data_IF_681796363059
#
_entry.id   IF_681796363059
#
_cell.length_a   1.000
_cell.length_b   1.000
_cell.length_c   1.000
_cell.angle_alpha   90.00
_cell.angle_beta   90.00
_cell.angle_gamma   90.00
#
_symmetry.space_group_name_H-M   'P 1'
#
loop_
_entity.id
_entity.type
_entity.pdbx_description
1 polymer ?
#
# COMPACT_ATOMS: atom_id res chain seq x y z
N UNK A 1 24.20 52.92 12.21
CA UNK A 1 24.55 51.72 11.24
C UNK A 1 23.25 50.36 11.67
N UNK A 2 22.69 50.71 10.82
CA UNK A 2 21.16 50.17 11.34
C UNK A 2 21.39 48.62 10.78
N UNK A 3 20.71 47.50 11.49
CA UNK A 3 20.70 46.18 11.26
C UNK A 3 19.56 46.24 10.10
N UNK A 4 19.47 45.87 8.80
CA UNK A 4 18.11 45.45 8.34
C UNK A 4 17.98 44.02 8.52
N UNK A 5 16.54 43.88 9.03
CA UNK A 5 16.46 42.81 9.37
C UNK A 5 15.92 41.84 8.26
N UNK A 6 16.46 40.37 8.13
CA UNK A 6 16.45 39.27 7.21
C UNK A 6 14.87 39.17 6.73
N UNK A 7 14.98 39.33 5.15
CA UNK A 7 13.74 39.11 4.64
C UNK A 7 12.94 38.00 4.63
N UNK A 8 11.70 37.91 5.23
CA UNK A 8 10.39 37.21 5.51
C UNK A 8 10.68 36.27 4.02
N UNK A 9 11.22 35.17 4.08
CA UNK A 9 11.05 33.66 3.21
C UNK A 9 9.47 33.88 3.22
N UNK A 10 9.13 34.28 1.99
CA UNK A 10 8.24 34.23 1.08
C UNK A 10 7.30 32.49 1.21
N UNK A 11 5.97 32.78 2.09
CA UNK A 11 5.34 31.55 2.19
C UNK A 11 4.18 31.94 0.94
N UNK A 12 4.86 31.67 -0.25
CA UNK A 12 4.03 31.44 -1.17
C UNK A 12 3.10 30.59 -1.53
N UNK A 13 1.69 30.29 -1.75
CA UNK A 13 0.71 29.79 -1.67
C UNK A 13 0.99 28.78 -2.87
N UNK A 14 1.22 27.21 -2.80
CA UNK A 14 1.27 25.67 -2.97
C UNK A 14 0.14 25.59 -3.88
N UNK A 15 0.23 25.69 -5.27
CA UNK A 15 -1.16 25.93 -5.83
C UNK A 15 -1.37 24.13 -6.40
N UNK A 16 -0.54 22.95 -5.94
CA UNK A 16 -0.79 21.61 -5.36
C UNK A 16 -1.22 21.39 -4.35
N UNK A 17 -1.16 21.89 -3.49
CA UNK A 17 -1.53 21.67 -2.30
C UNK A 17 -2.66 22.17 -1.55
N UNK A 18 -3.47 23.51 -2.53
CA UNK A 18 -4.46 23.98 -2.63
C UNK A 18 -5.55 22.93 -3.69
N UNK A 19 -5.07 22.22 -4.68
CA UNK A 19 -5.70 21.50 -5.43
C UNK A 19 -5.98 19.79 -4.23
N UNK A 20 -4.70 19.77 -3.69
CA UNK A 20 -4.85 18.20 -3.01
C UNK A 20 -6.12 18.39 -1.79
N UNK A 21 -5.71 19.84 -1.40
CA UNK A 21 -7.07 20.16 0.02
C UNK A 21 -8.01 19.98 -0.43
N UNK A 22 -8.21 20.88 -1.45
CA UNK A 22 -10.00 20.11 -2.51
C UNK A 22 -10.44 19.11 -2.84
N UNK A 23 -9.41 17.90 -3.12
CA UNK A 23 -9.69 16.62 -3.55
C UNK A 23 -10.13 16.31 -2.17
N UNK A 24 -9.77 16.43 -0.79
CA UNK A 24 -9.89 16.01 0.35
C UNK A 24 -11.28 16.12 1.02
N UNK A 25 -11.60 17.77 0.32
CA UNK A 25 -12.81 18.83 0.78
C UNK A 25 -13.86 17.89 0.10
N UNK A 26 -13.82 17.24 -1.34
CA UNK A 26 -14.96 16.47 -1.98
C UNK A 26 -15.35 14.85 -1.65
N UNK A 27 -14.74 14.20 -0.97
CA UNK A 27 -14.38 13.10 -0.39
C UNK A 27 -14.72 13.27 0.74
N UNK A 28 -14.34 14.22 1.66
CA UNK A 28 -14.38 13.87 3.62
C UNK A 28 -15.62 15.29 3.67
N UNK A 29 -16.50 15.63 3.88
CA UNK A 29 -17.39 16.61 4.95
C UNK A 29 -16.42 17.02 6.09
N UNK A 30 -15.84 16.13 6.80
CA UNK A 30 -15.26 16.37 8.13
C UNK A 30 -13.91 17.19 7.62
N UNK A 31 -13.55 16.68 6.87
CA UNK A 31 -12.25 17.19 6.65
C UNK A 31 -12.87 19.04 5.84
N UNK A 32 -13.70 19.06 5.43
CA UNK A 32 -14.15 20.56 4.56
C UNK A 32 -14.65 21.32 5.80
N UNK A 33 -15.16 20.51 6.99
CA UNK A 33 -15.64 21.35 8.23
C UNK A 33 -14.43 21.97 8.67
N UNK A 34 -13.54 20.80 8.50
CA UNK A 34 -11.53 20.97 9.25
C UNK A 34 -11.38 22.44 9.07
N UNK A 35 -10.87 22.49 7.68
CA UNK A 35 -10.56 23.41 7.03
C UNK A 35 -11.35 24.57 7.21
N UNK A 36 -12.63 24.80 7.28
CA UNK A 36 -13.55 25.96 7.59
C UNK A 36 -13.11 26.32 9.05
N UNK A 37 -13.00 25.45 9.80
CA UNK A 37 -12.99 25.69 11.51
C UNK A 37 -11.29 26.48 12.18
N UNK A 38 -11.74 27.03 13.44
CA UNK A 38 -10.01 27.75 13.39
C UNK A 38 -9.17 26.57 14.38
N UNK A 39 -7.82 26.43 13.89
CA UNK A 39 -7.14 25.43 14.80
C UNK A 39 -6.32 24.96 13.28
N UNK A 40 -4.57 24.24 13.32
CA UNK A 40 -4.06 24.23 12.51
C UNK A 40 -4.49 22.74 12.02
N UNK A 41 -3.93 22.89 10.07
CA UNK A 41 -3.73 21.64 9.89
C UNK A 41 -2.69 21.63 9.07
N UNK A 42 -1.84 20.72 9.81
CA UNK A 42 -0.05 20.38 9.43
C UNK A 42 -0.12 20.28 7.89
N UNK A 43 -1.18 19.74 6.85
CA UNK A 43 -0.56 19.87 5.39
C UNK A 43 -0.95 20.99 4.84
N UNK A 44 -1.25 22.28 5.43
CA UNK A 44 -2.00 23.22 4.51
C UNK A 44 -1.17 24.93 5.55
N UNK A 45 -0.61 25.71 4.39
CA UNK A 45 -0.19 26.81 5.05
C UNK A 45 -1.15 27.60 5.20
N UNK A 46 -1.32 28.60 6.23
CA UNK A 46 -2.72 29.51 5.96
C UNK A 46 -3.21 30.44 5.27
N UNK A 47 -2.40 30.67 4.31
CA UNK A 47 -2.60 31.04 3.25
C UNK A 47 -3.13 30.08 2.04
N UNK A 48 -2.94 28.85 2.11
CA UNK A 48 -3.68 27.75 1.04
C UNK A 48 -5.23 27.42 1.86
N UNK A 49 -4.69 27.49 3.02
CA UNK A 49 -6.34 27.28 3.80
C UNK A 49 -7.25 28.45 3.33
N UNK A 50 -6.68 29.76 3.45
CA UNK A 50 -7.68 30.64 3.30
C UNK A 50 -8.34 30.81 1.91
N UNK A 51 -7.38 30.24 0.69
CA UNK A 51 -7.81 29.93 -0.02
C UNK A 51 -9.33 28.58 -0.40
N UNK A 52 -9.16 27.63 0.41
CA UNK A 52 -9.95 26.83 0.47
C UNK A 52 -11.69 27.10 1.38
N UNK A 53 -11.05 27.91 2.62
CA UNK A 53 -12.30 28.42 2.62
C UNK A 53 -13.23 29.07 1.70
N UNK A 54 -12.93 29.79 0.74
CA UNK A 54 -13.71 30.48 -0.46
C UNK A 54 -14.21 29.88 -1.04
N UNK A 55 -14.11 28.40 -1.65
CA UNK A 55 -14.77 27.49 -2.07
C UNK A 55 -16.57 27.27 -1.48
N UNK A 56 -17.07 27.61 -2.27
CA UNK A 56 -18.62 27.27 -2.27
C UNK A 56 -18.73 26.05 -1.69
N UNK A 57 -19.59 25.54 -0.75
CA UNK A 57 -20.15 24.25 -0.19
C UNK A 57 -21.01 23.66 -1.39
N UNK A 58 -21.62 24.06 -1.86
CA UNK A 58 -22.49 23.38 -2.54
C UNK A 58 -21.21 23.41 -3.93
N UNK A 59 -20.29 24.04 -4.51
CA UNK A 59 -19.63 23.22 -5.52
C UNK A 59 -18.79 21.90 -5.03
N UNK A 60 -19.05 21.71 -3.64
CA UNK A 60 -18.14 20.11 -3.22
C UNK A 60 -19.22 19.01 -3.17
N UNK A 61 -20.70 19.37 -4.05
CA UNK A 61 -21.88 18.70 -4.16
C UNK A 61 -21.75 18.04 -5.73
N UNK A 62 -21.04 19.22 -6.48
CA UNK A 62 -21.67 18.84 -8.10
C UNK A 62 -21.47 17.32 -8.48
N UNK A 63 -20.93 16.95 -8.23
CA UNK A 63 -20.29 15.38 -8.85
C UNK A 63 -19.93 14.11 -7.49
N UNK A 64 -22.23 13.65 -7.18
CA UNK A 64 -22.69 12.61 -6.08
C UNK A 64 -21.80 11.40 -6.16
N UNK A 65 -21.25 11.23 -7.58
CA UNK A 65 -21.17 9.82 -7.49
C UNK A 65 -19.65 9.31 -7.26
N UNK A 66 -18.72 10.78 -7.27
CA UNK A 66 -17.71 10.48 -7.25
C UNK A 66 -17.28 9.74 -6.13
N UNK A 67 -17.52 9.63 -4.70
CA UNK A 67 -17.03 8.81 -3.73
C UNK A 67 -17.29 7.46 -4.08
N UNK A 68 -18.52 6.93 -4.81
CA UNK A 68 -19.26 5.72 -4.92
C UNK A 68 -17.98 4.94 -5.73
N UNK A 69 -17.39 5.56 -6.93
CA UNK A 69 -16.54 5.26 -8.11
C UNK A 69 -15.38 5.03 -7.56
N UNK A 70 -14.78 6.25 -6.97
CA UNK A 70 -13.58 5.55 -5.97
C UNK A 70 -13.93 4.69 -5.12
N UNK A 71 -15.13 3.95 -4.42
CA UNK A 71 -15.18 3.27 -3.56
C UNK A 71 -15.26 1.50 -4.45
N UNK A 72 -15.98 1.95 -5.88
CA UNK A 72 -15.90 0.81 -6.60
C UNK A 72 -14.25 -0.05 -6.85
N UNK A 73 -13.57 1.32 -7.00
CA UNK A 73 -12.35 0.64 -7.14
C UNK A 73 -11.32 -0.20 -6.10
N UNK A 74 -11.64 0.50 -5.32
CA UNK A 74 -11.33 -0.37 -3.82
C UNK A 74 -11.80 -1.41 -3.80
N UNK A 75 -13.41 -1.58 -3.75
CA UNK A 75 -13.88 -3.16 -3.26
C UNK A 75 -13.44 -4.23 -4.93
N UNK A 76 -13.27 -3.43 -6.14
CA UNK A 76 -12.65 -4.35 -6.71
C UNK A 76 -11.53 -5.26 -7.25
N UNK A 77 -10.43 -4.02 -5.73
CA UNK A 77 -8.86 -4.38 -5.55
C UNK A 77 -9.38 -5.51 -4.05
N UNK A 78 -10.09 -4.89 -3.03
CA UNK A 78 -10.04 -5.61 -2.18
C UNK A 78 -10.84 -6.33 -2.00
N UNK A 79 -11.66 -7.10 -2.44
CA UNK A 79 -13.33 -7.57 -2.72
C UNK A 79 -13.29 -9.20 -1.19
N UNK A 80 -12.01 -9.28 -0.82
CA UNK A 80 -12.52 -10.10 0.62
C UNK A 80 -12.32 -9.58 1.47
N UNK A 81 -11.37 -8.52 1.55
CA UNK A 81 -11.35 -7.56 2.97
C UNK A 81 -12.78 -6.72 3.45
N UNK A 82 -13.33 -6.51 1.73
CA UNK A 82 -14.82 -5.67 2.01
C UNK A 82 -15.67 -6.34 2.45
N UNK A 83 -15.67 -7.94 2.09
CA UNK A 83 -16.75 -8.64 2.49
C UNK A 83 -16.16 -9.23 3.75
N UNK A 84 -15.09 -9.12 4.52
CA UNK A 84 -14.83 -9.22 5.67
C UNK A 84 -15.09 -8.06 6.58
N UNK A 85 -15.21 -6.76 6.21
CA UNK A 85 -15.34 -5.56 7.33
C UNK A 85 -16.74 -5.08 6.70
N UNK A 86 -17.66 -5.35 5.51
CA UNK A 86 -18.48 -4.79 5.43
C UNK A 86 -18.07 -3.09 4.16
N UNK A 87 -19.01 -2.60 3.11
CA UNK A 87 -18.69 -1.88 2.70
C UNK A 87 -18.25 -0.35 3.04
N UNK A 88 -19.30 -0.45 4.10
CA UNK A 88 -19.31 1.29 5.05
C UNK A 88 -17.85 1.02 5.51
N UNK A 89 -17.01 0.09 6.05
CA UNK A 89 -16.32 -0.40 6.89
C UNK A 89 -14.91 0.39 5.84
N UNK A 90 -15.37 0.26 4.61
CA UNK A 90 -14.18 0.25 3.42
C UNK A 90 -14.32 2.01 3.30
N UNK A 91 -15.57 2.47 3.20
CA UNK A 91 -16.26 3.67 2.34
C UNK A 91 -15.32 4.69 4.05
N UNK A 92 -15.15 3.97 5.18
CA UNK A 92 -14.79 4.93 6.43
C UNK A 92 -13.49 5.47 5.74
N UNK A 93 -12.41 4.70 4.72
CA UNK A 93 -11.25 5.29 4.10
C UNK A 93 -11.17 6.40 3.92
N UNK A 94 -12.05 7.14 3.33
CA UNK A 94 -11.90 8.15 2.62
C UNK A 94 -12.25 9.42 3.72
N UNK A 95 -12.46 9.32 4.85
CA UNK A 95 -12.00 10.14 5.76
C UNK A 95 -11.39 10.15 6.96
N UNK A 96 -10.30 8.81 6.50
CA UNK A 96 -9.73 8.80 7.32
C UNK A 96 -7.89 9.76 6.68
N UNK A 97 -7.68 9.82 8.13
CA UNK A 97 -6.16 10.82 7.95
C UNK A 97 -5.18 9.70 7.02
N UNK A 98 -4.75 8.77 6.93
CA UNK A 98 -4.51 8.25 5.74
C UNK A 98 -4.82 8.07 3.86
N UNK A 99 -6.13 8.32 3.52
CA UNK A 99 -6.49 8.88 2.74
C UNK A 99 -6.17 10.01 2.37
N UNK A 100 -6.35 10.87 3.52
CA UNK A 100 -5.38 12.12 3.22
C UNK A 100 -4.33 12.55 2.54
N UNK A 101 -3.07 11.85 3.70
CA UNK A 101 -1.68 11.70 3.57
C UNK A 101 -1.46 11.31 1.74
N UNK A 102 -2.31 10.14 1.67
CA UNK A 102 -2.34 9.48 0.13
C UNK A 102 -2.30 10.43 -0.60
N UNK A 103 -3.27 11.53 -0.79
CA UNK A 103 -3.55 12.43 -1.72
C UNK A 103 -2.46 13.65 -1.06
N UNK A 104 -2.32 13.81 -0.31
CA UNK A 104 -0.94 15.14 -0.34
C UNK A 104 0.14 14.64 -1.05
N UNK A 105 0.90 13.11 -0.58
CA UNK A 105 1.46 12.61 -1.06
C UNK A 105 1.59 11.94 -2.34
N UNK A 106 0.64 12.24 -3.10
CA UNK A 106 0.36 11.51 -4.36
C UNK A 106 0.45 10.32 -4.65
N UNK A 107 0.18 9.40 -3.19
CA UNK A 107 0.41 8.15 -3.17
C UNK A 107 -1.13 7.14 -4.02
N UNK A 108 -0.73 5.87 -3.97
CA UNK A 108 -1.59 4.79 -4.49
C UNK A 108 -2.88 4.72 -3.75
N UNK A 109 -4.03 5.21 -3.91
CA UNK A 109 -5.22 4.77 -3.08
C UNK A 109 -5.37 3.35 -3.21
N UNK A 110 -5.16 2.68 -4.08
CA UNK A 110 -5.13 1.12 -3.26
C UNK A 110 -4.33 0.56 -2.43
N UNK A 111 -2.87 1.15 -2.70
CA UNK A 111 -2.07 1.12 -1.10
C UNK A 111 -1.97 1.62 0.20
N UNK A 112 -2.65 2.77 -0.29
CA UNK A 112 -3.14 3.45 1.06
C UNK A 112 -4.06 2.68 2.05
N UNK A 113 -5.02 2.00 0.74
CA UNK A 113 -6.25 1.58 1.31
C UNK A 113 -5.79 0.32 2.24
N UNK A 114 -4.77 -0.41 1.71
CA UNK A 114 -4.04 -1.78 2.06
C UNK A 114 -3.51 -1.79 3.49
N UNK A 115 -3.03 -0.48 3.84
CA UNK A 115 -2.30 0.36 4.70
C UNK A 115 -3.06 0.44 6.14
N UNK A 116 -4.18 1.50 5.43
CA UNK A 116 -5.16 1.28 6.07
C UNK A 116 -6.23 0.37 7.17
N UNK A 117 -6.51 -0.75 6.15
CA UNK A 117 -6.77 -2.27 6.69
C UNK A 117 -5.67 -2.39 7.40
N UNK A 118 -4.45 -2.35 7.37
CA UNK A 118 -3.11 -2.54 8.70
C UNK A 118 -3.96 -4.80 8.94
N UNK A 119 -4.09 -4.27 10.55
CA UNK A 119 -4.82 -5.54 11.26
C UNK A 119 -6.62 -5.41 11.25
N UNK A 120 -6.77 -4.95 10.64
CA UNK A 120 -8.45 -4.86 10.56
C UNK A 120 -9.21 -6.14 9.79
N UNK A 121 -8.69 -6.04 8.90
CA UNK A 121 -8.62 -7.01 7.67
C UNK A 121 -8.36 -8.16 7.77
N UNK A 122 -6.76 -8.33 8.94
CA UNK A 122 -5.97 -9.73 9.41
C UNK A 122 -5.63 -10.30 8.16
N UNK A 123 -4.91 -11.49 7.79
CA UNK A 123 -4.62 -12.12 6.68
C UNK A 123 -4.75 -12.26 5.63
N UNK A 124 -6.39 -11.57 5.01
CA UNK A 124 -7.21 -11.18 4.04
C UNK A 124 -6.60 -9.84 3.55
N UNK A 125 -6.87 -8.98 4.32
CA UNK A 125 -6.20 -7.59 4.10
C UNK A 125 -4.65 -7.70 3.73
N UNK A 126 -3.64 -7.96 4.42
CA UNK A 126 -2.35 -8.37 4.63
C UNK A 126 -2.03 -9.05 3.15
N UNK A 127 -2.71 -9.78 2.64
CA UNK A 127 -2.37 -10.41 1.00
C UNK A 127 -2.79 -9.78 0.38
N UNK A 128 -4.10 -9.34 0.17
CA UNK A 128 -4.93 -7.92 -0.70
C UNK A 128 -3.87 -6.80 -1.22
N UNK A 129 -3.29 -6.45 0.01
CA UNK A 129 -2.12 -5.40 0.30
C UNK A 129 -0.82 -6.07 -0.49
N UNK A 130 -0.64 -7.35 -0.52
CA UNK A 130 0.35 -7.35 -1.21
C UNK A 130 0.48 -7.96 -2.33
N UNK A 131 -0.46 -8.31 -3.04
CA UNK A 131 -1.31 -7.94 -4.44
C UNK A 131 -1.00 -7.03 -4.90
N UNK A 132 -1.78 -5.98 -4.35
CA UNK A 132 -1.98 -4.47 -4.86
C UNK A 132 -0.32 -4.03 -5.37
N UNK A 133 0.23 -3.86 -4.06
CA UNK A 133 1.82 -3.67 -4.38
C UNK A 133 2.73 -4.65 -5.02
N UNK A 134 2.63 -5.77 -5.19
CA UNK A 134 2.94 -6.59 -6.19
C UNK A 134 2.78 -6.01 -7.92
N UNK A 135 1.23 -5.94 -8.20
CA UNK A 135 1.14 -5.54 -9.38
C UNK A 135 1.83 -4.27 -9.46
N UNK A 136 1.89 -3.49 -8.93
CA UNK A 136 2.30 -1.38 -9.11
C UNK A 136 3.55 -2.02 -9.45
N UNK A 137 4.42 -2.43 -8.35
CA UNK A 137 5.85 -2.72 -8.39
C UNK A 137 6.29 -2.86 -9.73
N UNK A 138 5.79 -4.36 -10.52
CA UNK A 138 5.59 -4.93 -11.51
C UNK A 138 5.71 -3.92 -13.12
N UNK A 139 4.25 -3.56 -12.52
CA UNK A 139 3.80 -1.99 -13.92
C UNK A 139 4.89 -1.35 -14.11
N UNK A 140 5.92 -0.88 -12.71
CA UNK A 140 6.69 0.24 -12.82
C UNK A 140 8.26 -0.30 -13.80
N UNK A 141 8.55 -1.76 -13.30
CA UNK A 141 9.55 -2.40 -13.79
C UNK A 141 9.59 -2.01 -15.63
N UNK A 142 8.37 -1.65 -16.12
CA UNK A 142 8.96 -1.38 -17.37
C UNK A 142 10.00 -0.20 -18.01
N UNK A 143 10.05 0.37 -16.85
CA UNK A 143 11.19 1.22 -17.01
C UNK A 143 12.34 0.73 -16.49
N UNK A 144 13.28 0.18 -17.65
CA UNK A 144 14.27 -0.54 -17.86
C UNK A 144 15.46 0.15 -16.84
N UNK A 145 15.99 -0.94 -15.31
CA UNK A 145 17.09 -0.11 -14.67
C UNK A 145 18.67 -1.50 -15.50
N UNK A 146 19.34 -0.73 -16.26
CA UNK A 146 21.08 -1.42 -16.61
C UNK A 146 21.14 -1.92 -15.38
N UNK A 147 21.77 -3.19 -15.82
CA UNK A 147 22.05 -4.40 -15.09
C UNK A 147 23.69 -3.66 -15.21
N UNK A 148 24.28 -3.56 -14.15
CA UNK A 148 26.06 -3.07 -14.27
C UNK A 148 26.32 -4.15 -13.41
N UNK A 149 27.69 -5.33 -13.82
CA UNK A 149 28.16 -6.24 -13.17
C UNK A 149 28.81 -5.52 -11.75
N UNK A 150 28.83 -6.64 -10.94
CA UNK A 150 29.40 -6.32 -9.40
C UNK A 150 30.00 -5.36 -9.37
N UNK A 151 29.94 -4.72 -8.54
CA UNK A 151 31.54 -4.12 -7.99
C UNK A 151 31.20 -4.11 -6.29
N UNK A 152 32.20 -3.69 -5.85
CA UNK A 152 32.06 -2.94 -4.12
C UNK A 152 30.50 -1.84 -4.35
N UNK A 153 30.02 -2.68 -3.84
CA UNK A 153 29.02 -1.50 -3.67
C UNK A 153 27.85 -1.93 -4.09
N UNK A 154 27.98 -3.22 -4.10
CA UNK A 154 26.15 -3.73 -5.16
C UNK A 154 25.73 -4.64 -3.57
N UNK A 155 24.09 -4.00 -3.74
CA UNK A 155 23.15 -4.13 -2.68
C UNK A 155 22.44 -4.94 -3.44
N UNK A 156 21.41 -5.75 -2.53
CA UNK A 156 20.81 -6.98 -2.88
C UNK A 156 19.22 -6.58 -2.31
N UNK A 157 18.06 -6.02 -3.24
CA UNK A 157 16.68 -6.29 -2.93
C UNK A 157 16.22 -7.17 -3.25
N UNK A 158 14.91 -6.94 -2.48
CA UNK A 158 13.66 -8.53 -3.09
C UNK A 158 13.75 -7.92 -4.73
N UNK A 159 13.07 -8.47 -5.44
CA UNK A 159 12.85 -8.48 -7.04
C UNK A 159 11.30 -7.70 -6.46
N UNK A 160 11.30 -6.53 -7.88
CA UNK A 160 10.41 -5.82 -8.06
C UNK A 160 8.64 -6.56 -8.21
N UNK A 161 7.44 -6.63 -7.73
CA UNK A 161 6.70 -7.85 -7.92
C UNK A 161 6.77 -8.62 -6.95
N UNK A 162 7.49 -9.45 -6.16
CA UNK A 162 7.65 -10.00 -4.87
C UNK A 162 6.99 -9.55 -3.70
N UNK A 163 6.57 -10.33 -3.12
CA UNK A 163 6.31 -9.54 -1.88
C UNK A 163 6.05 -10.73 -0.84
N UNK A 164 7.15 -11.10 0.22
CA UNK A 164 7.02 -11.73 1.48
C UNK A 164 6.07 -11.92 2.14
N UNK A 165 5.55 -12.25 2.74
CA UNK A 165 3.93 -12.02 3.94
C UNK A 165 4.35 -13.44 4.87
N UNK A 166 4.32 -13.09 6.30
CA UNK A 166 3.84 -13.67 7.47
C UNK A 166 2.37 -13.37 8.13
N UNK A 167 1.48 -14.02 7.61
CA UNK A 167 -0.13 -14.36 8.34
C UNK A 167 -0.67 -15.14 8.55
N UNK A 168 -1.93 -14.90 9.60
CA UNK A 168 -2.47 -16.01 10.36
C UNK A 168 -2.88 -17.46 9.56
N UNK A 169 -2.63 -18.62 10.21
CA UNK A 169 -2.41 -19.60 9.57
C UNK A 169 -3.63 -20.07 8.68
N UNK A 170 -3.83 -20.62 7.58
CA UNK A 170 -5.11 -20.25 7.31
C UNK A 170 -5.69 -19.28 6.47
N UNK A 171 -5.21 -18.34 6.35
CA UNK A 171 -5.64 -16.57 5.69
C UNK A 171 -6.07 -16.78 4.12
N UNK A 172 -5.19 -17.89 3.34
CA UNK A 172 -4.93 -18.12 2.41
C UNK A 172 -6.45 -18.99 1.81
N UNK A 173 -6.60 -20.20 2.54
CA UNK A 173 -7.54 -20.74 2.21
C UNK A 173 -8.94 -20.08 2.50
N UNK A 174 -8.69 -18.99 3.65
CA UNK A 174 -10.01 -18.08 3.59
C UNK A 174 -10.47 -17.34 2.64
N UNK A 175 -9.52 -16.29 2.33
CA UNK A 175 -9.76 -15.53 1.45
C UNK A 175 -10.27 -17.07 -0.26
N UNK A 176 -9.66 -17.45 -0.77
CA UNK A 176 -10.01 -18.51 -1.85
C UNK A 176 -11.63 -19.05 -1.07
N UNK A 177 -11.99 -19.49 -0.35
CA UNK A 177 -13.61 -19.26 0.45
C UNK A 177 -14.53 -18.29 -0.18
N UNK A 178 -13.95 -17.38 0.26
CA UNK A 178 -14.89 -16.28 -0.06
C UNK A 178 -14.65 -15.52 -1.26
N UNK A 179 -13.51 -15.69 -2.12
CA UNK A 179 -13.42 -15.39 -3.36
C UNK A 179 -14.60 -16.89 -4.32
N UNK A 180 -14.53 -17.39 -4.13
CA UNK A 180 -15.35 -18.35 -4.73
C UNK A 180 -17.08 -18.41 -3.94
N UNK A 181 -17.30 -17.59 -3.07
CA UNK A 181 -18.24 -17.31 -3.26
C UNK A 181 -18.93 -16.09 -3.11
N UNK A 182 -18.16 -15.24 -3.69
CA UNK A 182 -18.59 -13.64 -4.23
C UNK A 182 -18.54 -13.94 -5.82
N UNK A 183 -17.86 -15.26 -6.56
CA UNK A 183 -18.13 -15.54 -7.70
C UNK A 183 -17.34 -14.37 -8.58
N UNK A 184 -17.97 -14.64 -10.09
CA UNK A 184 -17.19 -13.76 -10.97
C UNK A 184 -18.24 -11.85 -11.26
N UNK A 185 -18.80 -11.92 -10.39
CA UNK A 185 -19.19 -10.61 -9.76
C UNK A 185 -19.52 -9.87 -8.51
N UNK A 186 -18.12 -10.12 -7.83
CA UNK A 186 -17.65 -9.79 -6.68
C UNK A 186 -18.62 -8.29 -6.06
N UNK A 187 -18.71 -7.05 -6.93
CA UNK A 187 -19.32 -5.78 -6.41
C UNK A 187 -20.57 -6.26 -6.42
N UNK A 188 -21.31 -7.03 -7.33
CA UNK A 188 -22.69 -7.19 -7.35
C UNK A 188 -23.15 -8.23 -6.26
N UNK A 189 -22.00 -9.02 -5.16
CA UNK A 189 -22.55 -10.19 -3.96
C UNK A 189 -22.10 -9.20 -3.08
N UNK A 190 -21.25 -7.94 -3.03
CA UNK A 190 -21.18 -7.08 -2.25
C UNK A 190 -22.35 -6.46 -1.97
N UNK A 191 -22.82 -5.85 -3.04
CA UNK A 191 -24.09 -4.94 -3.12
C UNK A 191 -25.13 -5.96 -2.34
N UNK A 192 -25.61 -6.84 -2.69
CA UNK A 192 -26.60 -7.47 -2.32
C UNK A 192 -26.55 -7.64 -0.31
N UNK A 193 -25.18 -7.85 -0.16
CA UNK A 193 -24.73 -7.75 1.31
C UNK A 193 -24.83 -6.50 2.28
N UNK A 194 -25.87 -6.34 3.33
CA UNK A 194 -26.00 -5.47 4.19
C UNK A 194 -24.85 -5.97 5.51
N UNK A 195 -24.43 -7.11 5.99
CA UNK A 195 -23.61 -7.22 6.90
C UNK A 195 -22.29 -8.19 6.44
N UNK A 196 -21.27 -7.70 7.05
CA UNK A 196 -19.94 -8.80 6.73
C UNK A 196 -19.97 -9.94 7.25
N UNK A 197 -19.87 -10.67 6.17
CA UNK A 197 -19.40 -12.58 6.24
C UNK A 197 -19.45 -12.62 7.98
N UNK A 198 -20.21 -13.93 8.55
CA UNK A 198 -20.34 -13.88 9.69
C UNK A 198 -18.85 -14.94 10.12
N UNK A 199 -18.29 -15.81 9.23
CA UNK A 199 -17.04 -16.82 9.49
C UNK A 199 -15.63 -15.20 9.70
N UNK A 200 -14.84 -14.83 11.04
CA UNK A 200 -14.39 -14.25 10.92
C UNK A 200 -12.56 -15.01 10.30
N UNK A 201 -11.91 -13.76 9.55
CA UNK A 201 -10.28 -14.46 9.22
C UNK A 201 -9.70 -14.73 10.17
N UNK A 202 -8.86 -15.91 10.17
CA UNK A 202 -8.10 -16.63 10.83
C UNK A 202 -7.00 -15.64 11.78
N UNK A 203 -6.92 -15.67 12.81
CA UNK A 203 -6.22 -14.88 13.57
C UNK A 203 -4.90 -15.50 14.62
N UNK A 204 -4.75 -17.17 14.49
CA UNK A 204 -3.73 -18.10 15.01
C UNK A 204 -3.00 -18.43 14.23
N UNK A 205 -1.97 -19.46 14.70
CA UNK A 205 -0.87 -19.39 14.23
C UNK A 205 -0.03 -18.82 13.08
N UNK A 206 0.85 -19.03 12.31
CA UNK A 206 1.70 -18.50 11.46
C UNK A 206 1.99 -18.96 9.99
N UNK A 207 1.43 -18.78 8.89
CA UNK A 207 1.82 -18.99 7.76
C UNK A 207 2.49 -18.32 6.66
N UNK A 208 3.39 -19.04 6.05
CA UNK A 208 4.24 -18.15 5.62
C UNK A 208 4.07 -17.75 3.76
N UNK A 209 3.53 -16.73 3.28
CA UNK A 209 3.51 -16.83 1.61
C UNK A 209 4.32 -15.93 1.05
N UNK A 210 4.22 -15.86 -0.53
CA UNK A 210 4.78 -14.98 -1.11
C UNK A 210 3.86 -14.72 -2.02
N UNK A 211 4.32 -13.80 -2.75
CA UNK A 211 3.36 -13.23 -3.81
C UNK A 211 3.83 -12.63 -4.65
N UNK A 212 3.72 -13.23 -6.04
CA UNK A 212 4.64 -12.95 -7.08
C UNK A 212 3.40 -12.17 -8.68
N UNK A 213 4.06 -11.42 -8.83
CA UNK A 213 3.44 -10.69 -10.08
C UNK A 213 3.95 -11.06 -11.22
N UNK A 214 3.20 -11.90 -12.23
CA UNK A 214 3.85 -12.46 -13.27
C UNK A 214 3.72 -11.11 -14.55
N UNK A 215 4.32 -11.18 -15.83
CA UNK A 215 4.80 -10.50 -16.35
C UNK A 215 3.09 -10.01 -17.32
N UNK A 216 2.46 -11.01 -17.51
CA UNK A 216 1.27 -10.98 -18.16
C UNK A 216 0.11 -10.03 -17.11
N UNK A 217 0.53 -9.74 -15.94
CA UNK A 217 -0.55 -9.12 -15.33
C UNK A 217 -0.92 -10.08 -14.08
N UNK A 218 -1.27 -11.38 -14.08
CA UNK A 218 -1.57 -12.13 -13.22
C UNK A 218 -0.53 -12.05 -12.32
N UNK A 219 -1.26 -12.67 -11.14
CA UNK A 219 -0.35 -12.75 -9.65
C UNK A 219 -0.78 -14.30 -8.78
N UNK A 220 0.49 -15.23 -8.72
CA UNK A 220 0.27 -15.87 -7.86
C UNK A 220 1.08 -15.78 -6.42
N UNK A 221 -0.01 -16.67 -6.23
CA UNK A 221 0.34 -16.55 -4.14
C UNK A 221 0.28 -18.50 -3.78
N UNK A 222 1.91 -18.29 -3.04
CA UNK A 222 1.83 -19.78 -2.71
C UNK A 222 2.82 -19.52 -1.47
N UNK A 223 2.54 -21.05 -0.71
CA UNK A 223 3.04 -21.53 0.66
C UNK A 223 4.37 -20.56 0.43
N UNK A 224 5.10 -20.54 1.52
CA UNK A 224 6.86 -20.60 1.08
C UNK A 224 7.87 -20.75 2.39
N UNK A 225 8.92 -21.50 2.61
CA UNK A 225 9.46 -21.46 3.98
C UNK A 225 9.43 -20.35 5.00
N UNK A 226 9.86 -20.52 6.22
CA UNK A 226 9.95 -19.13 6.88
C UNK A 226 11.50 -18.68 6.75
N UNK A 227 12.22 -19.18 6.41
CA UNK A 227 13.86 -19.09 5.84
C UNK A 227 13.82 -17.98 4.76
N UNK A 228 12.90 -18.43 3.50
CA UNK A 228 12.79 -17.88 2.27
C UNK A 228 12.45 -15.92 3.01
N UNK A 229 10.51 -16.36 3.22
CA UNK A 229 9.96 -15.55 4.00
C UNK A 229 10.38 -13.72 4.50
N UNK A 230 11.54 -14.63 5.27
CA UNK A 230 12.45 -13.81 6.84
C UNK A 230 13.56 -13.23 5.76
N UNK A 231 14.34 -14.10 4.87
CA UNK A 231 15.08 -13.42 3.98
C UNK A 231 14.68 -12.29 3.19
N UNK A 232 13.50 -12.59 2.16
CA UNK A 232 13.12 -11.76 1.36
C UNK A 232 12.42 -10.28 2.30
N UNK A 233 11.83 -10.74 3.26
CA UNK A 233 11.57 -9.16 4.11
C UNK A 233 12.44 -8.76 4.30
N UNK A 234 13.85 -9.24 4.78
CA UNK A 234 14.84 -8.45 5.24
C UNK A 234 15.64 -7.53 3.74
N UNK A 235 15.35 -8.29 2.88
CA UNK A 235 15.61 -7.27 1.76
C UNK A 235 14.51 -6.51 1.16
N UNK A 236 13.67 -6.03 1.71
CA UNK A 236 12.67 -5.47 1.51
C UNK A 236 13.59 -3.97 1.44
N UNK A 237 14.42 -3.32 1.93
CA UNK A 237 15.32 -2.64 2.28
C UNK A 237 16.96 -3.31 1.54
N UNK A 238 17.40 -2.33 0.76
CA UNK A 238 18.88 -2.96 -0.05
C UNK A 238 19.96 -2.97 1.10
N UNK A 239 20.16 -3.97 1.25
CA UNK A 239 20.83 -4.44 1.78
C UNK A 239 22.30 -5.00 1.13
N UNK A 240 23.77 -4.85 1.75
CA UNK A 240 25.04 -5.49 1.02
C UNK A 240 24.96 -6.91 1.05
N UNK A 241 25.71 -7.92 0.09
CA UNK A 241 25.46 -8.95 0.39
C UNK A 241 25.99 -9.90 1.78
N UNK A 242 27.09 -9.29 2.22
CA UNK A 242 27.59 -9.89 3.63
C UNK A 242 26.46 -9.61 4.82
N UNK A 243 25.84 -8.74 5.08
CA UNK A 243 24.61 -8.32 5.33
C UNK A 243 23.30 -9.70 4.91
N UNK A 244 22.93 -9.61 3.82
CA UNK A 244 21.75 -10.52 3.53
C UNK A 244 22.83 -12.46 4.12
N UNK A 245 24.16 -12.29 3.45
CA UNK A 245 24.52 -13.77 3.93
C UNK A 245 24.25 -13.86 5.66
N UNK A 246 24.06 -12.84 6.47
CA UNK A 246 24.39 -13.19 7.84
C UNK A 246 23.00 -13.04 8.44
N UNK A 247 21.96 -12.47 7.67
CA UNK A 247 20.33 -12.76 7.84
C UNK A 247 20.26 -14.14 7.52
N UNK A 248 20.76 -14.76 6.05
CA UNK A 248 20.63 -16.33 5.83
C UNK A 248 20.88 -17.20 6.48
N UNK A 249 22.04 -16.89 7.08
CA UNK A 249 22.70 -17.82 8.32
C UNK A 249 21.84 -17.97 9.98
N UNK A 250 21.34 -16.47 9.61
CA UNK A 250 20.44 -16.56 11.54
C UNK A 250 18.99 -16.79 10.93
N UNK A 251 18.70 -17.01 10.29
CA UNK A 251 17.79 -18.13 9.43
C UNK A 251 17.67 -19.43 9.15
N UNK A 252 18.96 -20.06 9.38
CA UNK A 252 19.37 -21.48 9.46
C UNK A 252 19.81 -22.08 8.40
N UNK A 253 20.57 -21.18 7.47
CA UNK A 253 21.36 -21.74 6.46
C UNK A 253 22.63 -22.08 6.62
N UNK A 254 23.80 -22.69 6.10
CA UNK A 254 24.53 -22.72 6.32
C UNK A 254 25.30 -21.85 5.88
N UNK A 255 26.55 -21.59 6.53
CA UNK A 255 27.51 -20.46 6.60
C UNK A 255 28.08 -20.44 4.79
N UNK A 256 28.77 -21.29 4.52
CA UNK A 256 30.09 -21.58 3.30
C UNK A 256 28.63 -21.78 2.15
N UNK A 257 27.66 -22.56 2.17
CA UNK A 257 26.72 -22.38 1.41
C UNK A 257 25.46 -21.14 1.24
N UNK A 258 25.49 -20.07 2.04
CA UNK A 258 25.05 -18.69 2.31
C UNK A 258 25.16 -17.82 0.87
N UNK A 259 25.80 -17.78 0.52
CA UNK A 259 26.64 -17.29 -1.00
C UNK A 259 25.62 -17.75 -2.13
N UNK A 260 26.03 -19.09 -2.16
CA UNK A 260 25.53 -19.84 -3.12
C UNK A 260 24.09 -19.68 -3.20
N UNK A 261 23.33 -19.73 -2.29
CA UNK A 261 21.91 -19.54 -2.07
C UNK A 261 21.30 -18.07 -2.76
N UNK A 262 22.12 -17.19 -2.05
CA UNK A 262 21.69 -15.68 -2.82
C UNK A 262 22.20 -15.63 -4.07
N UNK A 263 22.65 -16.21 -4.72
CA UNK A 263 23.27 -16.44 -6.48
C UNK A 263 22.21 -16.83 -7.00
N UNK A 264 21.59 -18.41 -6.14
CA UNK A 264 20.24 -19.05 -6.63
C UNK A 264 19.21 -18.32 -6.62
N UNK A 265 18.79 -17.18 -6.12
CA UNK A 265 17.68 -16.44 -5.53
C UNK A 265 17.70 -15.14 -6.57
N UNK A 266 18.62 -14.53 -6.96
CA UNK A 266 19.33 -13.87 -8.36
C UNK A 266 18.77 -14.07 -9.58
N UNK A 267 19.36 -15.85 -9.26
CA UNK A 267 19.12 -16.28 -11.02
C UNK A 267 17.83 -16.78 -10.68
N UNK A 268 16.55 -17.12 -9.91
CA UNK A 268 15.21 -17.03 -9.61
C UNK A 268 14.58 -15.80 -10.25
N UNK A 269 14.91 -14.58 -9.74
CA UNK A 269 14.58 -13.58 -9.91
C UNK A 269 13.65 -13.03 -8.27
N UNK A 270 14.25 -13.21 -7.38
CA UNK A 270 13.57 -13.12 -6.16
C UNK A 270 14.48 -12.15 -5.56
N UNK A 271 15.57 -12.01 -6.09
CA UNK A 271 16.10 -10.89 -5.44
C UNK A 271 17.10 -10.17 -6.93
N UNK A 272 17.02 -8.84 -6.32
CA UNK A 272 17.62 -7.93 -7.51
C UNK A 272 19.57 -7.21 -6.86
N UNK A 273 19.89 -6.85 -7.64
CA UNK A 273 20.80 -6.16 -7.92
C UNK A 273 21.04 -4.82 -7.86
N UNK A 274 21.01 -4.10 -6.71
CA UNK A 274 20.83 -2.19 -7.18
C UNK A 274 22.39 -1.62 -7.03
N UNK A 275 22.88 -0.71 -7.81
CA UNK A 275 23.73 0.44 -7.49
C UNK A 275 23.04 1.85 -6.60
#
# INVERSE_FOLDING_TARGET
MSVQPEQSQGSGVDPRRVQQGLVCMLFDPSYAKAVRARGPLPELSEGERALLREVDPRALATDAMRRARALQVILDEYPTSAAALGVDAVDRFFSSPVFRACVFERGSMVVAFGEFLGSRAKGAGAIEAAVARARRAAADSTVSVSAVPGGAGERLVCARGIVALEVPAGSLAWIEGVRAKLGDEPLRALARRRKPWPKPPPRRGREQLLVEAKADGSVDIGGASASLVGLLRAAEQPLSRAELCAVAVRLGADASEAGELLDDLCGEGLLERRT
#
